data_IF_290237325871
#
_entry.id   IF_290237325871
#
_cell.length_a   1.000
_cell.length_b   1.000
_cell.length_c   1.000
_cell.angle_alpha   90.00
_cell.angle_beta   90.00
_cell.angle_gamma   90.00
#
_symmetry.space_group_name_H-M   'P 1'
#
loop_
_entity.id
_entity.type
_entity.pdbx_description
1 polymer ?
#
# COMPACT_ATOMS: atom_id res chain seq x y z
N UNK A 1 -11.50 -6.86 -7.49
CA UNK A 1 -10.71 -8.15 -6.95
C UNK A 1 -9.67 -7.21 -5.87
N UNK A 2 -9.90 -7.88 -4.56
CA UNK A 2 -9.01 -6.90 -3.61
C UNK A 2 -7.61 -7.58 -4.08
N UNK A 3 -6.73 -6.40 -3.70
CA UNK A 3 -5.10 -6.78 -3.46
C UNK A 3 -4.65 -8.39 -2.79
N UNK A 4 -3.56 -8.39 -3.27
CA UNK A 4 -3.37 -9.23 -2.60
C UNK A 4 -2.20 -8.95 -1.58
N UNK A 5 -1.98 -8.96 -0.05
CA UNK A 5 -1.54 -8.25 0.96
C UNK A 5 -0.06 -8.39 1.12
N UNK A 6 0.42 -9.41 0.36
CA UNK A 6 1.84 -9.14 -0.37
C UNK A 6 2.18 -9.56 -1.46
N UNK A 7 3.53 -9.36 -2.50
CA UNK A 7 3.62 -9.49 -2.79
C UNK A 7 5.30 -9.63 -3.45
N UNK A 8 6.04 -10.21 -4.35
CA UNK A 8 7.01 -10.48 -4.32
C UNK A 8 8.09 -9.42 -5.33
N UNK A 9 9.16 -8.61 -5.33
CA UNK A 9 9.32 -7.91 -6.13
C UNK A 9 10.60 -8.17 -6.35
N UNK A 10 11.16 -8.62 -7.45
CA UNK A 10 12.23 -9.24 -8.03
C UNK A 10 13.92 -8.53 -7.50
N UNK A 11 14.02 -7.47 -7.27
CA UNK A 11 14.82 -6.96 -6.86
C UNK A 11 15.19 -6.73 -5.33
N UNK A 12 13.54 -6.34 -4.92
CA UNK A 12 13.49 -5.88 -3.12
C UNK A 12 13.17 -7.15 -2.41
N UNK A 13 12.69 -8.06 -2.90
CA UNK A 13 11.70 -8.94 -2.19
C UNK A 13 10.43 -9.06 -2.12
N UNK A 14 9.97 -9.43 -0.76
CA UNK A 14 8.56 -9.43 -0.08
C UNK A 14 8.33 -7.55 -0.06
N UNK A 15 7.03 -7.37 -0.38
CA UNK A 15 6.40 -6.35 -0.20
C UNK A 15 5.43 -6.58 0.59
N UNK A 16 4.27 -5.84 1.54
CA UNK A 16 3.76 -5.61 1.92
C UNK A 16 2.47 -4.23 1.56
N UNK A 17 0.78 -4.64 1.44
CA UNK A 17 0.14 -3.81 1.33
C UNK A 17 -0.22 -2.75 2.20
N UNK A 18 -0.24 -1.35 1.76
CA UNK A 18 0.24 -0.24 3.01
C UNK A 18 -1.22 0.33 2.85
N UNK A 19 -1.86 0.89 1.73
CA UNK A 19 -3.56 1.04 1.94
C UNK A 19 -3.76 1.07 -0.35
N UNK A 20 -5.02 0.60 -0.48
CA UNK A 20 -5.09 1.36 -1.98
C UNK A 20 -5.05 2.46 -1.83
N UNK A 21 -4.59 3.14 -3.35
CA UNK A 21 -4.44 4.17 -4.12
C UNK A 21 -5.58 4.78 -4.66
N UNK A 22 -6.73 3.75 -4.91
CA UNK A 22 -7.63 3.76 -6.62
C UNK A 22 -6.95 4.00 -7.50
N UNK A 23 -8.23 3.46 -8.34
CA UNK A 23 -7.81 3.47 -10.07
C UNK A 23 -6.93 2.22 -10.54
N UNK A 24 -7.06 1.10 -9.37
CA UNK A 24 -6.65 0.14 -9.86
C UNK A 24 -5.31 0.13 -9.52
N UNK A 25 -4.99 0.90 -8.76
CA UNK A 25 -3.61 1.17 -8.29
C UNK A 25 -3.29 1.37 -6.83
N UNK A 26 -2.32 0.13 -5.54
CA UNK A 26 -2.22 -0.23 -4.73
C UNK A 26 -0.89 0.08 -4.02
N UNK A 27 -0.22 1.11 -2.68
CA UNK A 27 0.75 1.45 -2.32
C UNK A 27 1.33 -0.15 -1.51
N UNK A 28 2.65 -0.32 -1.76
CA UNK A 28 3.16 -1.19 -0.88
C UNK A 28 4.33 -0.52 -0.46
N UNK A 29 4.62 -1.28 0.42
CA UNK A 29 6.30 -1.06 1.17
C UNK A 29 7.26 -2.52 1.26
N UNK A 30 8.54 -2.23 1.28
CA UNK A 30 9.36 -3.16 1.56
C UNK A 30 9.21 -4.14 2.94
N UNK A 31 9.21 -5.22 2.95
CA UNK A 31 9.10 -5.70 4.34
C UNK A 31 10.48 -6.29 5.28
N UNK A 32 11.33 -6.44 4.25
CA UNK A 32 12.53 -6.91 4.90
C UNK A 32 13.75 -5.55 4.21
N UNK A 33 13.64 -5.49 3.54
CA UNK A 33 14.66 -4.55 2.98
C UNK A 33 14.55 -3.11 3.26
N UNK A 34 15.96 -2.13 3.36
CA UNK A 34 15.54 -0.86 3.30
C UNK A 34 14.11 -0.41 3.09
N UNK A 35 13.49 0.36 3.63
CA UNK A 35 11.60 0.95 3.50
C UNK A 35 11.72 1.95 2.37
N UNK A 36 11.33 1.39 1.73
CA UNK A 36 11.22 1.76 0.04
C UNK A 36 9.65 1.78 -0.16
N UNK A 37 8.98 2.78 -0.90
CA UNK A 37 7.28 2.47 -1.29
C UNK A 37 7.42 2.76 -2.64
N UNK A 38 6.09 1.61 -3.14
CA UNK A 38 5.95 1.51 -4.45
C UNK A 38 4.40 1.82 -4.76
N UNK A 39 4.17 2.08 -5.50
CA UNK A 39 2.87 2.20 -6.64
C UNK A 39 2.29 1.09 -7.58
N UNK A 40 1.55 0.24 -7.03
CA UNK A 40 1.63 -1.23 -7.83
C UNK A 40 0.44 -1.15 -8.56
N UNK A 41 0.35 -1.25 -9.97
CA UNK A 41 -0.69 -1.86 -10.84
C UNK A 41 -0.33 -3.26 -11.30
N UNK A 42 -1.59 -4.02 -10.76
CA UNK A 42 -1.51 -5.23 -11.46
C UNK A 42 -2.44 -5.75 -12.45
N UNK A 43 -1.56 -6.43 -13.52
CA UNK A 43 -1.86 -6.36 -14.37
C UNK A 43 -1.73 -8.12 -15.07
N UNK A 44 -2.93 -8.08 -15.98
CA UNK A 44 -2.90 -10.33 -16.74
C UNK A 44 -1.19 -10.47 -16.69
N UNK A 45 0.00 -9.85 -16.84
CA UNK A 45 0.93 -10.50 -17.19
C UNK A 45 1.81 -10.08 -16.11
N UNK A 46 0.96 -9.44 -15.07
CA UNK A 46 1.98 -9.45 -13.78
C UNK A 46 1.58 -7.56 -13.45
N UNK A 47 2.65 -7.43 -12.66
CA UNK A 47 2.78 -6.56 -11.73
C UNK A 47 3.74 -5.00 -12.10
N UNK A 48 3.20 -3.80 -11.91
CA UNK A 48 4.12 -2.75 -12.53
C UNK A 48 4.37 -2.26 -11.08
N UNK A 49 5.48 -1.65 -10.70
CA UNK A 49 6.02 -1.58 -9.80
C UNK A 49 6.55 0.49 -10.57
N UNK A 50 5.90 0.62 -9.24
CA UNK A 50 6.64 2.14 -9.67
C UNK A 50 6.66 3.39 -8.35
N UNK A 51 8.36 3.51 -8.20
CA UNK A 51 8.75 3.89 -6.72
C UNK A 51 8.37 5.15 -6.41
N UNK A 52 7.78 5.17 -5.29
CA UNK A 52 7.20 6.44 -4.82
C UNK A 52 8.19 7.16 -3.73
N UNK A 53 7.54 8.47 -3.23
CA UNK A 53 8.24 8.95 -2.37
C UNK A 53 7.38 8.96 -1.17
N UNK A 54 8.43 8.95 0.33
CA UNK A 54 7.29 8.09 1.62
C UNK A 54 5.88 9.49 1.92
N UNK A 55 6.17 10.88 1.25
CA UNK A 55 5.10 11.93 1.32
C UNK A 55 4.10 11.31 0.68
N UNK A 56 4.74 10.67 -0.17
CA UNK A 56 3.15 10.29 -1.45
C UNK A 56 2.46 8.90 -1.26
N UNK A 57 3.82 8.37 -0.67
CA UNK A 57 2.84 6.98 0.26
C UNK A 57 2.45 7.11 1.13
N UNK A 58 2.67 7.87 1.87
CA UNK A 58 1.26 8.74 3.41
C UNK A 58 0.88 9.55 3.15
N UNK A 59 0.52 10.16 2.09
CA UNK A 59 -0.30 10.92 1.27
C UNK A 59 -1.92 9.95 0.70
N UNK A 60 -1.19 8.86 0.09
CA UNK A 60 -2.59 7.66 -0.20
C UNK A 60 -3.18 7.07 0.80
N UNK A 61 -2.19 6.71 1.93
CA UNK A 61 -2.71 6.06 3.13
C UNK A 61 -3.66 7.04 3.60
N UNK A 62 -2.91 8.38 3.95
CA UNK A 62 -4.05 9.14 5.06
C UNK A 62 -5.41 9.19 4.09
N UNK A 63 -5.35 9.66 3.11
CA UNK A 63 -7.03 9.33 1.84
C UNK A 63 -7.48 8.23 2.34
N UNK A 64 -6.78 7.32 2.59
CA UNK A 64 -7.89 5.93 2.60
C UNK A 64 -8.11 5.78 3.64
N UNK A 65 -7.46 5.97 4.88
CA UNK A 65 -7.69 6.12 6.23
C UNK A 65 -8.86 7.24 6.77
N UNK A 66 -8.55 7.97 5.99
CA UNK A 66 -10.53 9.45 5.69
C UNK A 66 -11.26 8.60 5.27
N UNK A 67 -11.13 7.73 4.10
CA UNK A 67 -12.35 7.39 3.27
C UNK A 67 -13.18 6.20 4.47
N UNK A 68 -12.30 5.26 5.25
CA UNK A 68 -12.67 3.96 6.56
C UNK A 68 -13.49 4.75 7.27
N UNK A 69 -13.11 6.02 7.89
CA UNK A 69 -13.65 6.47 9.15
C UNK A 69 -15.08 7.13 8.32
N UNK A 70 -15.19 8.00 7.41
CA UNK A 70 -16.05 8.26 6.70
C UNK A 70 -17.59 7.30 6.82
N UNK A 71 -16.85 6.18 6.39
CA UNK A 71 -17.84 4.90 5.59
C UNK A 71 -17.79 4.25 6.69
N UNK A 72 -17.34 3.94 7.84
CA UNK A 72 -17.57 3.65 9.01
C UNK A 72 -17.12 2.35 8.69
N UNK A 73 -15.97 1.78 7.84
CA UNK A 73 -15.55 0.41 7.59
C UNK A 73 -15.29 -0.31 8.54
N UNK A 74 -15.16 -1.98 8.67
CA UNK A 74 -15.35 -2.38 9.35
C UNK A 74 -13.89 -2.89 9.20
N UNK A 75 -12.60 -2.53 8.68
CA UNK A 75 -11.29 -2.13 8.24
C UNK A 75 -10.94 -1.07 9.03
N UNK A 76 -11.40 -0.67 8.78
CA UNK A 76 -11.14 0.64 9.78
C UNK A 76 -9.25 0.83 10.31
N UNK A 77 -9.90 -0.04 11.36
CA UNK A 77 -9.01 -0.31 12.40
C UNK A 77 -7.49 -1.02 11.82
N UNK A 78 -7.85 -2.11 11.57
CA UNK A 78 -6.67 -2.61 10.49
C UNK A 78 -5.76 -1.41 9.81
N UNK A 79 -6.41 -1.15 8.52
CA UNK A 79 -5.87 -0.32 8.38
C UNK A 79 -5.13 1.26 8.72
N UNK A 80 -5.69 1.50 10.19
CA UNK A 80 -4.96 2.25 10.98
C UNK A 80 -3.63 1.73 11.36
N UNK A 81 -3.84 0.73 11.88
CA UNK A 81 -2.77 -0.07 12.23
C UNK A 81 -1.36 -0.31 11.23
N UNK A 82 -1.87 -0.73 10.11
CA UNK A 82 -0.57 -0.39 9.07
C UNK A 82 -0.29 0.93 9.04
N UNK A 83 -1.19 2.12 8.40
CA UNK A 83 -0.44 3.36 8.64
C UNK A 83 0.52 3.72 10.14
N UNK A 84 0.11 3.33 11.70
CA UNK A 84 0.83 3.77 12.35
C UNK A 84 2.37 2.64 12.16
N UNK A 85 2.19 1.55 11.82
CA UNK A 85 3.56 0.62 11.93
C UNK A 85 4.13 1.25 10.93
N UNK A 86 3.91 1.73 9.63
CA UNK A 86 4.19 1.83 8.66
C UNK A 86 5.09 3.76 8.00
N UNK A 87 4.29 4.15 8.94
CA UNK A 87 4.19 5.75 9.29
C UNK A 87 4.90 6.74 10.26
N UNK A 88 4.77 6.06 11.58
CA UNK A 88 5.20 6.68 12.64
C UNK A 88 5.94 5.37 13.55
#
# INVERSE_FOLDING_TARGET
>A
MSAERYLNHPTFGMLYLVAPAGEGRDVYATLYAQKMFFLVTLQPRGAQFEVIPFLDARHHAEIHLSRCRRENSPEKDRWQELFHQTFI
#
